data_IF_399272598737
#
_entry.id   IF_399272598737
#
_cell.length_a   1.000
_cell.length_b   1.000
_cell.length_c   1.000
_cell.angle_alpha   90.00
_cell.angle_beta   90.00
_cell.angle_gamma   90.00
#
_symmetry.space_group_name_H-M   'P 1'
#
loop_
_entity.id
_entity.type
_entity.pdbx_description
1 polymer ?
#
# COMPACT_ATOMS: atom_id res chain seq x y z
N UNK A 1 14.95 -4.93 -0.13
CA UNK A 1 13.55 -3.93 -1.47
C UNK A 1 14.24 -4.38 -2.81
N UNK A 2 15.48 -4.17 -3.15
CA UNK A 2 15.70 -4.45 -4.09
C UNK A 2 14.87 -5.40 -5.39
N UNK A 3 15.00 -6.78 -4.79
CA UNK A 3 14.53 -8.27 -5.26
C UNK A 3 12.91 -7.97 -5.51
N UNK A 4 12.01 -7.27 -4.35
CA UNK A 4 10.42 -7.02 -3.91
C UNK A 4 9.85 -5.93 -5.36
N UNK A 5 11.02 -4.88 -5.55
CA UNK A 5 10.64 -4.11 -6.78
C UNK A 5 10.72 -4.43 -8.07
N UNK A 6 10.84 -5.68 -8.27
CA UNK A 6 11.34 -6.26 -9.51
C UNK A 6 12.47 -5.80 -10.00
N UNK A 7 13.84 -5.57 -9.32
CA UNK A 7 15.09 -5.48 -9.42
C UNK A 7 15.64 -6.62 -9.60
N UNK A 8 16.97 -6.77 -10.72
CA UNK A 8 17.58 -7.61 -10.69
C UNK A 8 19.17 -7.68 -9.89
N UNK A 9 19.46 -8.31 -9.43
CA UNK A 9 20.58 -8.30 -8.54
C UNK A 9 21.76 -9.25 -8.87
N UNK A 10 23.02 -8.83 -8.63
CA UNK A 10 24.16 -9.66 -8.61
C UNK A 10 24.66 -10.11 -7.34
N UNK A 11 25.76 -11.53 -7.56
CA UNK A 11 26.28 -11.67 -5.90
C UNK A 11 27.50 -10.67 -5.77
N UNK A 12 28.14 -10.23 -6.84
CA UNK A 12 29.37 -9.45 -7.25
C UNK A 12 28.82 -7.79 -6.59
N UNK A 13 27.97 -7.54 -7.13
CA UNK A 13 27.36 -6.00 -6.66
C UNK A 13 27.27 -6.22 -5.00
N UNK A 14 26.66 -7.12 -4.87
CA UNK A 14 26.03 -7.36 -3.72
C UNK A 14 27.39 -7.48 -1.93
N UNK A 15 27.97 -8.07 -2.91
CA UNK A 15 29.54 -8.64 -1.97
C UNK A 15 29.83 -7.34 -1.62
N UNK A 16 30.32 -6.90 -2.98
CA UNK A 16 30.57 -4.91 -2.47
C UNK A 16 29.86 -4.44 -2.19
N UNK A 17 28.96 -4.14 -1.79
CA UNK A 17 27.88 -3.35 -1.45
C UNK A 17 27.99 -3.38 0.40
N UNK A 18 28.11 -5.04 0.52
CA UNK A 18 28.11 -5.49 2.21
C UNK A 18 29.47 -5.40 2.70
N UNK A 19 30.39 -5.68 1.97
CA UNK A 19 31.82 -6.06 2.43
C UNK A 19 31.69 -7.12 2.45
N UNK A 20 31.30 -8.28 2.45
CA UNK A 20 31.20 -9.60 2.39
C UNK A 20 31.83 -10.67 1.05
N UNK A 21 32.22 -11.77 1.68
CA UNK A 21 32.37 -12.31 0.74
C UNK A 21 31.43 -13.23 0.10
N UNK A 22 31.28 -12.86 -1.59
CA UNK A 22 30.62 -13.56 -2.18
C UNK A 22 29.57 -14.79 -1.98
N UNK A 23 30.48 -15.85 -1.23
CA UNK A 23 29.80 -17.16 -0.80
C UNK A 23 28.23 -16.88 0.38
N UNK A 24 29.21 -15.83 1.04
CA UNK A 24 27.82 -15.52 2.22
C UNK A 24 26.88 -15.07 1.48
N UNK A 25 27.18 -14.17 0.52
CA UNK A 25 25.70 -13.63 -0.37
C UNK A 25 25.13 -15.13 -1.15
N UNK A 26 25.64 -15.89 -1.48
CA UNK A 26 25.28 -17.18 -2.05
C UNK A 26 24.53 -17.85 -1.34
N UNK A 27 25.11 -17.83 0.50
CA UNK A 27 23.96 -18.63 0.74
C UNK A 27 22.59 -17.78 1.57
N UNK A 28 22.61 -16.79 1.69
CA UNK A 28 21.53 -15.85 1.91
C UNK A 28 20.33 -15.85 0.68
N UNK A 29 20.73 -16.33 -1.12
CA UNK A 29 20.18 -16.42 -1.86
C UNK A 29 19.89 -17.69 -1.36
N UNK A 30 20.58 -18.70 -1.40
CA UNK A 30 19.56 -20.11 -0.72
C UNK A 30 18.56 -20.22 0.42
N UNK A 31 18.89 -19.41 1.13
CA UNK A 31 18.00 -19.39 2.61
C UNK A 31 16.47 -18.47 1.77
N UNK A 32 17.06 -17.56 0.76
CA UNK A 32 15.42 -17.04 0.39
C UNK A 32 14.86 -17.67 -0.30
N UNK A 33 15.82 -18.61 -1.32
CA UNK A 33 14.38 -19.53 -2.02
C UNK A 33 14.04 -20.13 -1.49
N UNK A 34 14.57 -21.34 -0.17
CA UNK A 34 14.06 -22.26 0.57
C UNK A 34 12.76 -21.53 1.27
N UNK A 35 13.16 -19.99 1.81
CA UNK A 35 11.84 -19.18 2.28
C UNK A 35 10.64 -18.93 1.24
N UNK A 36 11.07 -18.69 0.05
CA UNK A 36 9.84 -18.14 -0.86
C UNK A 36 9.19 -19.71 -1.37
N UNK A 37 10.18 -21.12 -1.63
CA UNK A 37 9.14 -22.48 -1.49
C UNK A 37 7.98 -22.70 -0.36
N UNK A 38 8.66 -22.64 0.88
CA UNK A 38 7.95 -22.71 1.50
C UNK A 38 6.62 -21.83 1.66
N UNK A 39 6.85 -20.87 1.84
CA UNK A 39 5.99 -19.55 2.29
C UNK A 39 5.51 -19.02 1.54
N UNK A 40 5.87 -18.77 -0.12
CA UNK A 40 5.51 -17.90 -0.79
C UNK A 40 5.53 -18.62 -2.39
N UNK A 41 4.22 -19.97 -2.46
CA UNK A 41 4.88 -21.01 -3.67
C UNK A 41 4.25 -19.83 -5.42
N UNK A 42 3.72 -19.19 -4.68
CA UNK A 42 3.46 -17.03 -6.15
C UNK A 42 4.54 -16.55 -6.49
N UNK A 43 5.60 -17.27 -5.63
CA UNK A 43 7.11 -16.49 -5.75
C UNK A 43 8.25 -17.29 -5.72
N UNK A 44 9.67 -16.82 -6.62
CA UNK A 44 10.25 -17.61 -7.34
C UNK A 44 11.51 -17.38 -7.35
N UNK A 45 12.65 -17.24 -6.48
CA UNK A 45 14.01 -16.54 -6.94
C UNK A 45 14.86 -17.16 -8.15
N UNK A 46 14.98 -16.47 -9.38
CA UNK A 46 15.40 -16.68 -10.46
C UNK A 46 16.59 -16.74 -10.95
N UNK A 47 17.37 -17.01 -11.55
CA UNK A 47 18.80 -16.91 -11.81
C UNK A 47 18.83 -16.70 -13.63
N UNK A 48 19.02 -15.32 -14.05
CA UNK A 48 18.94 -14.79 -15.18
C UNK A 48 20.62 -14.89 -15.76
N UNK A 49 20.60 -15.58 -16.74
CA UNK A 49 22.10 -16.13 -17.25
C UNK A 49 22.43 -15.16 -17.74
N UNK A 50 21.40 -13.72 -18.85
CA UNK A 50 22.09 -12.92 -19.46
C UNK A 50 22.55 -11.13 -19.08
N UNK A 51 21.76 -11.20 -17.90
CA UNK A 51 22.34 -10.49 -16.68
C UNK A 51 22.69 -10.82 -15.40
N UNK A 52 23.34 -12.08 -15.40
CA UNK A 52 24.04 -13.28 -14.52
C UNK A 52 23.53 -12.99 -13.33
N UNK A 53 22.54 -12.37 -12.96
CA UNK A 53 21.79 -11.51 -11.66
C UNK A 53 20.28 -12.68 -11.21
N UNK A 54 20.17 -12.37 -10.17
CA UNK A 54 18.51 -12.70 -9.41
C UNK A 54 17.87 -12.01 -9.60
N UNK A 55 16.75 -12.41 -10.23
CA UNK A 55 15.31 -11.63 -9.80
C UNK A 55 14.27 -12.12 -8.85
N UNK A 56 13.07 -11.88 -8.72
CA UNK A 56 12.16 -12.42 -8.06
C UNK A 56 10.88 -12.25 -9.21
N UNK A 57 10.35 -13.81 -9.51
CA UNK A 57 10.23 -14.41 -10.63
C UNK A 57 8.58 -14.76 -9.92
N UNK A 58 7.34 -14.09 -10.31
CA UNK A 58 6.00 -14.83 -9.98
C UNK A 58 5.08 -14.13 -10.02
N UNK A 59 3.41 -14.25 -9.29
CA UNK A 59 2.40 -13.21 -9.49
C UNK A 59 2.81 -12.35 -8.09
N UNK A 60 3.99 -11.36 -8.70
CA UNK A 60 3.84 -9.97 -7.57
C UNK A 60 2.54 -9.52 -7.95
N UNK A 61 1.48 -9.86 -7.06
CA UNK A 61 0.11 -9.09 -6.61
C UNK A 61 0.63 -7.68 -6.26
N UNK A 62 1.45 -7.12 -6.98
CA UNK A 62 1.44 -5.38 -6.77
C UNK A 62 0.83 -4.90 -7.80
N UNK A 63 0.10 -3.76 -7.49
CA UNK A 63 -0.49 -3.02 -8.41
C UNK A 63 0.39 -2.44 -9.42
N UNK A 64 0.18 -2.96 -11.00
CA UNK A 64 0.65 -1.74 -11.62
C UNK A 64 0.33 -0.25 -11.71
N UNK A 65 0.92 0.04 -12.62
CA UNK A 65 0.86 1.54 -13.18
C UNK A 65 -0.42 2.17 -13.07
N UNK A 66 -0.89 1.22 -14.15
CA UNK A 66 -2.11 1.58 -14.46
C UNK A 66 -3.62 1.51 -13.48
N UNK A 67 -3.35 0.36 -12.32
CA UNK A 67 -3.83 0.03 -11.30
C UNK A 67 -3.93 1.09 -9.71
N UNK A 68 -2.38 1.71 -10.40
CA UNK A 68 -2.43 2.71 -8.68
C UNK A 68 -2.96 3.90 -9.28
N UNK A 69 -2.45 4.36 -10.38
CA UNK A 69 -3.41 5.52 -11.22
C UNK A 69 -4.79 5.58 -10.88
N UNK A 70 -5.67 4.33 -11.32
CA UNK A 70 -6.62 4.31 -10.82
C UNK A 70 -7.21 4.32 -9.54
N UNK A 71 -6.64 3.58 -8.19
CA UNK A 71 -6.83 3.71 -6.91
C UNK A 71 -6.71 5.83 -6.76
N UNK A 72 -5.58 5.79 -7.18
CA UNK A 72 -5.50 7.57 -7.01
C UNK A 72 -5.89 8.46 -7.09
N UNK A 73 -6.73 8.13 -8.35
CA UNK A 73 -7.75 8.90 -9.04
C UNK A 73 -9.16 9.34 -8.53
N UNK A 74 -9.29 8.13 -8.03
CA UNK A 74 -10.45 7.18 -6.86
C UNK A 74 -10.67 7.98 -5.73
N UNK A 75 -9.20 7.81 -4.76
CA UNK A 75 -9.17 8.40 -4.09
C UNK A 75 -8.94 9.69 -3.63
N UNK A 76 -8.50 10.39 -4.47
CA UNK A 76 -8.62 12.01 -4.96
C UNK A 76 -9.67 12.81 -4.89
N UNK A 77 -10.79 11.75 -6.18
CA UNK A 77 -12.07 11.89 -5.93
C UNK A 77 -13.05 11.77 -5.01
N UNK A 78 -12.89 11.05 -4.62
CA UNK A 78 -13.80 10.68 -3.39
C UNK A 78 -13.71 12.02 -1.93
N UNK A 79 -12.56 12.55 -1.88
CA UNK A 79 -12.24 13.49 -0.88
C UNK A 79 -12.73 12.82 0.53
N UNK A 80 -12.94 11.71 1.15
CA UNK A 80 -13.48 11.14 2.13
C UNK A 80 -12.08 11.45 3.39
N UNK A 81 -11.13 11.38 3.10
CA UNK A 81 -9.84 11.46 3.82
C UNK A 81 -9.44 12.32 4.45
N UNK A 82 -8.64 12.99 5.31
CA UNK A 82 -8.31 14.35 5.41
C UNK A 82 -7.11 14.53 4.58
N UNK A 83 -6.62 15.65 4.19
CA UNK A 83 -5.16 15.69 3.22
C UNK A 83 -4.23 14.93 4.07
N UNK A 84 -3.71 14.86 5.19
CA UNK A 84 -2.81 14.31 5.76
C UNK A 84 -2.83 12.45 5.26
N UNK A 85 -3.81 11.89 5.40
CA UNK A 85 -4.20 10.50 5.46
C UNK A 85 -4.30 9.84 4.19
N UNK A 86 -4.93 11.50 2.98
CA UNK A 86 -4.82 11.15 1.28
C UNK A 86 -3.20 11.18 0.85
N UNK A 87 -2.33 12.09 1.16
CA UNK A 87 -1.01 12.20 1.01
C UNK A 87 -0.40 10.81 1.45
N UNK A 88 -0.88 10.32 2.80
CA UNK A 88 -0.03 9.08 3.20
C UNK A 88 -0.64 7.74 2.14
N UNK A 89 -2.18 8.14 1.81
CA UNK A 89 -2.14 6.84 1.37
C UNK A 89 -1.37 7.09 -0.27
N UNK A 90 -1.50 7.94 -1.00
CA UNK A 90 -0.78 8.62 -2.03
C UNK A 90 0.55 7.72 -2.48
N UNK A 91 1.42 8.10 -0.75
CA UNK A 91 3.04 7.93 -1.17
C UNK A 91 2.75 5.90 -1.02
N UNK A 92 1.70 5.35 -0.24
CA UNK A 92 1.86 4.16 -0.37
C UNK A 92 1.42 3.24 -1.07
N UNK A 93 0.73 4.31 -1.77
CA UNK A 93 0.38 3.37 -3.55
C UNK A 93 1.36 3.83 -4.23
N UNK A 94 2.42 4.80 -4.16
CA UNK A 94 3.45 5.15 -5.36
C UNK A 94 4.20 4.10 -4.85
N UNK A 95 4.75 3.92 -3.75
CA UNK A 95 6.28 3.31 -3.28
C UNK A 95 6.10 1.57 -3.85
N UNK A 96 5.05 1.32 -4.70
CA UNK A 96 4.92 -0.23 -5.47
C UNK A 96 5.37 0.23 -6.98
N UNK A 97 5.42 1.24 -7.49
CA UNK A 97 5.95 1.71 -8.74
C UNK A 97 7.31 2.42 -8.46
N UNK A 98 7.89 2.04 -9.83
CA UNK A 98 9.64 2.34 -9.59
C UNK A 98 9.75 4.06 -10.31
N UNK A 99 10.89 3.86 -9.79
CA UNK A 99 11.28 5.91 -9.51
C UNK A 99 11.13 6.49 -10.97
N UNK A 100 11.04 6.22 -12.10
CA UNK A 100 10.37 7.01 -13.28
C UNK A 100 8.78 7.06 -13.60
N UNK A 101 8.52 5.61 -12.92
CA UNK A 101 6.96 5.56 -12.73
C UNK A 101 6.30 6.32 -12.04
N UNK A 102 6.99 6.55 -11.04
CA UNK A 102 6.23 7.19 -9.89
C UNK A 102 6.61 8.94 -10.42
N UNK A 103 7.66 9.23 -10.67
CA UNK A 103 7.73 10.68 -11.49
C UNK A 103 6.77 10.82 -12.30
N UNK A 104 6.51 9.87 -13.70
CA UNK A 104 5.07 10.49 -14.05
C UNK A 104 4.18 10.37 -13.47
N UNK A 105 4.06 9.28 -12.63
CA UNK A 105 2.45 9.27 -11.76
C UNK A 105 2.01 10.70 -11.28
N UNK A 106 3.32 10.58 -10.29
CA UNK A 106 3.23 12.65 -9.54
C UNK A 106 2.94 13.70 -9.99
N UNK A 107 3.55 13.23 -11.78
CA UNK A 107 3.39 14.65 -12.60
C UNK A 107 1.87 14.65 -13.04
N UNK A 108 1.37 13.25 -13.30
CA UNK A 108 -0.64 13.47 -13.78
C UNK A 108 -1.24 13.43 -12.77
N UNK A 109 -0.95 13.63 -11.56
CA UNK A 109 -2.56 13.70 -10.36
C UNK A 109 -1.85 14.67 -9.15
N UNK A 110 -0.44 15.47 -9.87
CA UNK A 110 -0.07 16.70 -9.53
C UNK A 110 -1.03 17.92 -9.30
N UNK A 111 -1.95 18.21 -10.15
CA UNK A 111 -3.40 19.19 -10.01
C UNK A 111 -4.27 18.74 -9.16
N UNK A 112 -4.73 17.52 -9.10
CA UNK A 112 -5.54 17.27 -8.31
C UNK A 112 -5.57 16.72 -6.51
N UNK A 113 -4.11 16.33 -6.23
CA UNK A 113 -3.40 16.53 -5.36
C UNK A 113 -3.68 18.08 -4.60
N UNK A 114 -2.47 18.86 -5.32
CA UNK A 114 -2.33 20.24 -4.87
C UNK A 114 -3.91 21.10 -4.41
N UNK A 115 -5.11 20.76 -5.55
CA UNK A 115 -6.07 20.96 -5.21
C UNK A 115 -6.92 20.60 -4.08
N UNK A 116 -6.31 19.50 -4.26
CA UNK A 116 -7.30 18.64 -2.71
C UNK A 116 -8.26 19.35 -1.70
N UNK A 117 -9.44 19.41 -1.57
CA UNK A 117 -10.12 19.44 -0.68
C UNK A 117 -10.82 18.67 0.41
N UNK A 118 -10.29 18.13 1.33
CA UNK A 118 -11.39 17.14 2.00
C UNK A 118 -12.56 17.56 2.54
N UNK A 119 -13.60 16.78 2.80
CA UNK A 119 -14.86 16.98 3.25
C UNK A 119 -15.29 17.61 4.87
N UNK A 120 -16.05 18.14 4.58
CA UNK A 120 -16.26 19.27 6.11
C UNK A 120 -16.21 17.98 7.47
N UNK A 121 -15.75 16.96 7.47
CA UNK A 121 -15.91 16.29 8.87
C UNK A 121 -14.66 16.62 9.41
N UNK A 122 -13.62 16.56 9.26
CA UNK A 122 -12.50 17.02 9.79
C UNK A 122 -11.63 15.99 10.22
N UNK A 123 -12.04 15.16 10.48
CA UNK A 123 -11.73 13.75 11.07
C UNK A 123 -10.78 12.65 10.54
N UNK A 124 -10.05 12.33 11.19
CA UNK A 124 -9.38 11.21 10.51
C UNK A 124 -10.10 10.10 10.41
N UNK A 125 -10.32 9.31 8.74
CA UNK A 125 -11.52 8.08 9.11
C UNK A 125 -10.64 6.74 9.17
N UNK A 126 -9.22 6.93 8.64
CA UNK A 126 -8.59 5.48 8.60
C UNK A 126 -8.72 4.73 10.05
N UNK A 127 -8.36 4.77 10.96
CA UNK A 127 -8.55 4.41 12.21
C UNK A 127 -10.17 4.20 12.38
N UNK A 128 -11.44 4.92 12.10
CA UNK A 128 -12.30 4.46 12.47
C UNK A 128 -13.17 3.93 11.37
N UNK A 129 -12.52 3.76 10.63
CA UNK A 129 -13.04 2.64 9.48
C UNK A 129 -12.45 1.13 9.83
N UNK A 130 -11.32 0.88 10.49
CA UNK A 130 -10.99 -0.27 10.98
C UNK A 130 -11.65 -1.03 12.14
N UNK A 131 -11.75 0.69 13.24
CA UNK A 131 -12.86 0.19 14.58
C UNK A 131 -14.09 -0.58 13.93
N UNK A 132 -14.49 0.52 12.96
CA UNK A 132 -16.10 -0.25 12.85
C UNK A 132 -16.14 -1.37 11.95
N UNK A 133 -15.28 -1.64 11.23
CA UNK A 133 -15.33 -2.58 10.42
C UNK A 133 -15.14 -4.27 11.83
N UNK A 134 -13.97 -4.06 12.49
CA UNK A 134 -13.81 -4.93 13.42
C UNK A 134 -15.63 -5.28 14.57
N UNK A 135 -16.06 -4.21 14.58
CA UNK A 135 -17.54 -3.98 15.44
C UNK A 135 -18.46 -4.87 14.27
N UNK A 136 -18.61 -4.86 13.14
CA UNK A 136 -19.48 -5.17 12.41
C UNK A 136 -18.86 -6.65 12.31
N UNK A 137 -17.83 -7.20 12.06
CA UNK A 137 -17.51 -8.50 11.84
C UNK A 137 -17.65 -9.58 12.89
N UNK A 138 -17.45 -8.57 14.65
CA UNK A 138 -17.72 -9.38 15.77
C UNK A 138 -19.50 -8.64 16.54
N UNK A 139 -20.30 -8.35 14.95
CA UNK A 139 -22.26 -8.52 15.74
C UNK A 139 -21.76 -7.81 16.83
N UNK A 140 -20.56 -6.61 17.63
CA UNK A 140 -21.08 -5.79 18.75
C UNK A 140 -21.49 -4.49 18.50
N UNK A 141 -22.73 -4.65 19.73
CA UNK A 141 -23.56 -3.11 20.28
C UNK A 141 -22.56 -1.81 20.16
N UNK A 142 -22.66 -1.09 19.90
CA UNK A 142 -22.21 0.74 19.86
C UNK A 142 -22.52 1.18 20.45
N UNK A 143 -22.25 2.61 21.62
CA UNK A 143 -22.99 3.54 21.99
C UNK A 143 -22.12 4.34 21.20
N UNK A 144 -23.07 5.37 20.50
CA UNK A 144 -22.53 6.48 19.47
C UNK A 144 -22.77 7.74 20.08
N UNK A 145 -21.98 8.85 19.89
CA UNK A 145 -22.31 10.25 19.81
C UNK A 145 -22.68 10.94 18.92
N UNK A 146 -23.65 11.35 17.99
CA UNK A 146 -24.10 11.70 16.78
C UNK A 146 -24.70 13.17 16.95
N UNK A 147 -23.45 14.18 16.24
CA UNK A 147 -23.52 15.33 16.09
C UNK A 147 -24.69 15.96 15.13
N UNK A 148 -25.90 16.23 15.18
CA UNK A 148 -26.69 16.06 13.97
C UNK A 148 -25.99 18.10 13.35
N UNK A 149 -26.96 17.96 12.06
CA UNK A 149 -26.63 19.39 11.54
C UNK A 149 -27.34 20.32 12.60
N UNK A 150 -28.21 20.41 13.06
CA UNK A 150 -28.27 21.52 14.26
C UNK A 150 -27.19 21.75 15.33
N UNK A 151 -26.21 21.14 14.87
CA UNK A 151 -25.29 21.16 16.42
C UNK A 151 -25.71 20.20 17.74
N UNK A 152 -27.03 19.44 17.87
CA UNK A 152 -27.08 19.13 18.95
C UNK A 152 -26.59 17.53 18.54
N UNK A 153 -26.24 16.96 19.87
CA UNK A 153 -26.09 15.47 20.29
C UNK A 153 -26.59 14.75 20.75
N UNK A 154 -27.37 13.75 19.98
CA UNK A 154 -27.79 12.77 20.69
C UNK A 154 -26.96 10.92 20.82
N UNK A 155 -27.30 10.64 21.64
CA UNK A 155 -26.34 9.06 22.01
C UNK A 155 -27.47 8.34 21.15
N UNK A 156 -26.73 7.06 20.44
CA UNK A 156 -27.65 6.21 20.39
C UNK A 156 -26.90 4.72 20.25
N UNK A 157 -27.37 3.83 20.70
CA UNK A 157 -27.03 2.50 20.81
C UNK A 157 -27.54 1.90 19.50
N UNK A 158 -26.08 1.25 18.81
CA UNK A 158 -26.24 0.68 17.50
C UNK A 158 -25.71 -0.72 16.95
N UNK A 159 -26.33 -1.31 16.58
CA UNK A 159 -25.48 -2.89 15.55
C UNK A 159 -25.06 -2.75 14.49
N UNK A 160 -23.56 -1.82 14.00
CA UNK A 160 -23.49 -1.79 12.88
C UNK A 160 -23.23 -2.87 11.76
N UNK A 161 -23.82 -2.91 10.18
CA UNK A 161 -23.84 -3.79 9.71
C UNK A 161 -22.83 -3.42 8.40
N UNK A 162 -22.82 -2.00 7.76
CA UNK A 162 -21.97 -2.42 6.48
C UNK A 162 -21.28 -0.45 6.70
N UNK A 163 -19.80 -0.35 6.10
CA UNK A 163 -19.90 1.57 5.85
C UNK A 163 -19.92 1.40 4.38
N UNK A 164 -19.46 2.52 3.76
CA UNK A 164 -20.14 3.03 2.57
C UNK A 164 -19.54 3.97 2.53
N UNK A 165 -18.68 4.44 1.21
CA UNK A 165 -18.67 5.98 0.69
C UNK A 165 -19.92 6.57 -0.10
N UNK A 166 -20.44 7.35 0.42
CA UNK A 166 -21.60 7.87 -0.81
C UNK A 166 -21.58 9.65 -1.25
N UNK A 167 -21.49 10.02 -2.04
CA UNK A 167 -22.20 11.23 -2.48
C UNK A 167 -23.43 11.54 -1.88
#
# INVERSE_FOLDING_TARGET
HKLLNGASITKDEFAQKYEVDPRTIQRDLADIRLFLEEYRPDAELKYSHSTKGFHLAGQNNTLGKAETLALCKILLASRAFTKKETDHLLGALNDNLTPAEQKELNWIIKNEQSNYVELQHTKALLQILWEFSNYIVKHRLLNIVYTRQDKKQVTYTILPKAIIFSD
#
